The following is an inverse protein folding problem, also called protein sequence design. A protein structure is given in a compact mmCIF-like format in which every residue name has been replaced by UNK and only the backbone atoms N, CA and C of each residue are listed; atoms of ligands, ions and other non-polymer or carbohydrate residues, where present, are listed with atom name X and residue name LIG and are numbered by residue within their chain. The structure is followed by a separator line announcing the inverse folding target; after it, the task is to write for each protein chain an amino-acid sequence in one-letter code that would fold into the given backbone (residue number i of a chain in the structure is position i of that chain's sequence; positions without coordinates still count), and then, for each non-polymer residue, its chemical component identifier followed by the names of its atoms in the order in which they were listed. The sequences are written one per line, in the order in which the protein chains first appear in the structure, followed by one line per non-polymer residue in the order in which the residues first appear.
data_IF_763442994236
#
_entry.id   IF_763442994236
#
_cell.length_a   1.000
_cell.length_b   1.000
_cell.length_c   1.000
_cell.angle_alpha   90.00
_cell.angle_beta   90.00
_cell.angle_gamma   90.00
#
_symmetry.space_group_name_H-M   'P 1'
#
loop_
_entity.id
_entity.type
_entity.pdbx_description
1 polymer ?
#
# COMPACT_ATOMS: atom_id res chain seq x y z
N UNK A 1 64.71 -16.37 28.69
CA UNK A 1 65.12 -15.06 27.36
C UNK A 1 64.35 -15.57 25.78
N UNK A 2 64.18 -16.54 25.11
CA UNK A 2 63.09 -16.64 24.20
C UNK A 2 61.81 -16.58 24.57
N UNK A 3 61.33 -16.96 25.85
CA UNK A 3 59.65 -16.82 26.03
C UNK A 3 59.44 -15.63 26.59
N UNK A 4 60.60 -14.94 26.96
CA UNK A 4 60.18 -13.27 27.70
C UNK A 4 60.18 -12.65 26.52
N UNK A 5 60.89 -12.51 25.53
CA UNK A 5 60.86 -11.94 23.90
C UNK A 5 59.63 -12.47 23.70
N UNK A 6 58.74 -13.38 23.72
CA UNK A 6 57.53 -14.05 23.26
C UNK A 6 56.48 -13.04 23.84
N UNK A 7 56.62 -13.27 25.23
CA UNK A 7 55.45 -12.53 25.78
C UNK A 7 55.43 -10.75 26.28
N UNK A 8 56.72 -10.59 25.69
CA UNK A 8 56.67 -9.17 25.41
C UNK A 8 56.21 -8.95 24.20
N UNK A 9 55.97 -9.45 23.01
CA UNK A 9 55.85 -9.10 21.62
C UNK A 9 54.29 -9.26 21.33
N UNK A 10 54.27 -10.36 22.13
CA UNK A 10 52.41 -11.12 21.83
C UNK A 10 51.17 -10.14 22.43
N UNK A 11 51.64 -9.24 23.44
CA UNK A 11 50.57 -7.82 24.09
C UNK A 11 50.52 -6.94 22.87
N UNK A 12 51.86 -6.54 22.75
CA UNK A 12 51.15 -5.30 21.31
C UNK A 12 51.10 -5.56 20.30
N UNK A 13 51.23 -7.08 19.77
CA UNK A 13 50.92 -7.25 18.23
C UNK A 13 49.48 -7.85 18.13
N UNK A 14 49.11 -8.30 19.56
CA UNK A 14 47.47 -8.73 19.51
C UNK A 14 46.93 -7.32 19.53
N UNK A 15 47.19 -6.25 20.56
CA UNK A 15 46.68 -5.23 20.65
C UNK A 15 46.43 -4.07 18.85
N UNK A 16 47.77 -4.49 18.07
CA UNK A 16 47.51 -3.70 17.24
C UNK A 16 46.60 -4.38 16.02
N UNK A 17 47.10 -5.67 15.85
CA UNK A 17 46.14 -6.25 15.12
C UNK A 17 44.68 -6.75 15.71
N UNK A 18 44.26 -6.25 17.20
CA UNK A 18 42.86 -6.44 17.18
C UNK A 18 42.30 -5.32 16.89
N UNK A 19 43.04 -3.95 17.01
CA UNK A 19 42.94 -2.76 16.67
C UNK A 19 42.89 -2.87 15.16
N UNK A 20 43.57 -3.51 14.36
CA UNK A 20 43.24 -3.76 12.86
C UNK A 20 42.20 -3.99 12.49
N UNK A 21 41.87 -5.89 13.11
CA UNK A 21 41.12 -6.18 12.98
C UNK A 21 39.55 -5.79 12.88
N UNK A 22 39.27 -4.59 14.31
CA UNK A 22 38.63 -3.77 14.38
C UNK A 22 38.10 -2.86 13.23
N UNK A 23 39.14 -2.30 12.75
CA UNK A 23 39.14 -0.97 11.45
C UNK A 23 38.74 -1.59 10.49
N UNK A 24 39.53 -3.09 10.18
CA UNK A 24 38.77 -3.35 8.96
C UNK A 24 37.43 -3.91 9.17
N UNK A 25 37.10 -4.21 10.62
CA UNK A 25 35.18 -5.46 10.49
C UNK A 25 34.73 -3.65 10.43
N UNK A 26 35.24 -3.03 11.46
CA UNK A 26 34.18 -0.97 11.10
C UNK A 26 34.34 -0.91 9.75
N UNK A 27 35.29 -0.61 9.21
CA UNK A 27 35.19 -0.60 7.19
C UNK A 27 34.75 -1.47 6.93
N UNK A 28 34.69 -2.81 6.89
CA UNK A 28 33.48 -3.63 6.62
C UNK A 28 32.21 -3.69 6.82
N UNK A 29 31.54 -3.61 8.17
CA UNK A 29 30.31 -3.40 8.09
C UNK A 29 29.85 -2.08 8.56
N UNK A 30 30.84 -1.09 8.39
CA UNK A 30 30.55 0.32 7.37
C UNK A 30 30.44 0.32 5.89
N UNK A 31 30.76 -0.34 5.93
CA UNK A 31 30.70 -0.04 4.30
C UNK A 31 30.21 -1.67 3.70
N UNK A 32 29.02 -1.60 2.98
CA UNK A 32 28.11 -1.91 2.08
C UNK A 32 29.16 -1.52 0.71
N UNK A 33 29.47 -2.62 0.36
CA UNK A 33 30.34 -2.09 -1.05
C UNK A 33 29.26 -1.12 -1.68
N UNK A 34 30.25 -0.54 -2.94
CA UNK A 34 29.54 0.44 -3.42
C UNK A 34 28.68 0.13 -3.90
N UNK A 35 28.40 -1.41 -4.59
CA UNK A 35 27.43 -2.53 -5.28
C UNK A 35 26.47 -2.67 -4.20
N UNK A 36 26.61 -3.47 -2.80
CA UNK A 36 25.78 -3.15 -2.11
C UNK A 36 24.81 -2.18 -1.76
N UNK A 37 25.49 -1.13 -1.20
CA UNK A 37 25.13 -0.14 -1.06
C UNK A 37 23.83 0.95 -2.61
N UNK A 38 24.31 1.07 -3.61
CA UNK A 38 23.83 1.05 -4.76
C UNK A 38 22.83 0.13 -4.90
N UNK A 39 22.82 -1.46 -4.81
CA UNK A 39 21.44 -2.45 -4.80
C UNK A 39 20.69 -2.13 -3.75
N UNK A 40 20.70 -1.85 -2.66
CA UNK A 40 19.47 -1.20 -1.59
C UNK A 40 19.08 0.32 -1.90
N UNK A 41 19.70 0.54 -2.63
CA UNK A 41 18.75 2.54 -2.82
C UNK A 41 18.31 1.65 -4.31
N UNK A 42 18.60 1.21 -5.38
CA UNK A 42 17.67 0.84 -6.46
C UNK A 42 16.35 0.10 -6.10
N UNK A 43 16.70 -0.88 -5.02
CA UNK A 43 15.37 -1.70 -4.54
C UNK A 43 14.23 -0.55 -3.86
N UNK A 44 15.15 0.22 -2.85
CA UNK A 44 14.50 1.30 -2.21
C UNK A 44 13.35 2.02 -3.59
N UNK A 45 14.05 2.48 -4.12
CA UNK A 45 13.59 3.26 -5.42
C UNK A 45 12.53 2.27 -6.09
N UNK A 46 12.60 1.72 -6.67
CA UNK A 46 11.70 0.71 -6.91
C UNK A 46 10.58 0.40 -6.17
N UNK A 47 10.58 0.05 -4.38
CA UNK A 47 9.82 0.08 -3.79
C UNK A 47 8.71 1.12 -3.70
N UNK A 48 9.05 2.31 -3.17
CA UNK A 48 9.10 3.27 -3.01
C UNK A 48 8.06 3.75 -4.43
N UNK A 49 8.64 4.17 -5.62
CA UNK A 49 8.52 4.59 -6.64
C UNK A 49 7.21 3.65 -7.20
N UNK A 50 6.78 2.10 -6.94
CA UNK A 50 6.23 1.72 -7.64
C UNK A 50 4.90 1.51 -6.22
N UNK A 51 4.79 1.88 -5.22
CA UNK A 51 4.01 2.21 -4.27
C UNK A 51 2.85 3.42 -4.51
N UNK A 52 4.22 4.43 -4.79
CA UNK A 52 3.76 6.10 -4.96
C UNK A 52 3.13 5.81 -6.79
N UNK A 53 3.52 5.35 -7.34
CA UNK A 53 2.86 5.09 -9.10
C UNK A 53 1.44 4.76 -8.51
N UNK A 54 1.15 3.40 -7.73
CA UNK A 54 -0.32 2.89 -7.48
C UNK A 54 -0.79 3.72 -6.91
N UNK A 55 -0.17 4.70 -5.96
CA UNK A 55 -1.39 5.87 -5.31
C UNK A 55 -1.47 6.86 -6.27
N UNK A 56 -0.60 7.06 -6.69
CA UNK A 56 -1.21 8.53 -8.08
C UNK A 56 -2.27 7.62 -8.93
N UNK A 57 -2.33 6.44 -9.41
CA UNK A 57 -3.26 5.74 -10.11
C UNK A 57 -4.69 5.71 -9.46
N UNK A 58 -4.42 5.78 -8.03
CA UNK A 58 -5.68 5.25 -7.55
C UNK A 58 -6.09 6.85 -6.77
N UNK A 59 -5.40 7.64 -6.41
CA UNK A 59 -5.98 8.83 -7.00
C UNK A 59 -6.56 9.46 -8.24
N UNK A 60 -6.23 9.13 -9.42
CA UNK A 60 -7.45 9.47 -10.33
C UNK A 60 -8.65 9.17 -10.37
N UNK A 61 -8.59 7.79 -9.74
CA UNK A 61 -10.06 6.77 -9.56
C UNK A 61 -10.70 7.17 -8.45
N UNK A 62 -10.81 8.05 -7.26
CA UNK A 62 -10.59 9.02 -6.20
C UNK A 62 -11.89 10.12 -6.51
N UNK A 63 -10.88 10.89 -7.81
CA UNK A 63 -12.03 11.84 -7.72
C UNK A 63 -13.20 11.82 -8.70
N UNK A 64 -12.92 10.85 -9.11
CA UNK A 64 -14.36 10.34 -9.74
C UNK A 64 -15.78 10.38 -9.07
N UNK A 65 -15.40 10.21 -8.03
CA UNK A 65 -16.53 9.64 -6.87
C UNK A 65 -16.69 11.66 -6.28
N UNK A 66 -18.06 11.80 -5.62
CA UNK A 66 -18.85 12.94 -4.61
C UNK A 66 -17.55 13.64 -3.75
N UNK A 67 -17.26 14.36 -2.98
CA UNK A 67 -16.09 14.33 -2.13
C UNK A 67 -16.81 14.09 -0.83
N UNK A 68 -17.69 13.69 0.05
CA UNK A 68 -17.99 12.76 1.15
C UNK A 68 -16.86 11.63 0.71
N UNK A 69 -17.16 10.97 -0.23
CA UNK A 69 -16.87 9.60 -0.86
C UNK A 69 -15.09 9.56 -0.74
N UNK A 70 -14.81 10.77 -1.50
CA UNK A 70 -13.29 11.23 -2.00
C UNK A 70 -12.85 11.46 -0.75
N UNK A 71 -13.14 12.31 0.34
CA UNK A 71 -12.67 12.06 1.84
C UNK A 71 -12.38 10.68 2.03
N UNK A 72 -13.35 10.06 2.73
CA UNK A 72 -13.17 8.66 3.12
C UNK A 72 -12.25 7.27 2.38
N UNK A 73 -12.26 7.77 1.23
CA UNK A 73 -11.15 6.54 -0.02
C UNK A 73 -9.56 7.34 0.36
N UNK A 74 -9.35 8.29 0.01
CA UNK A 74 -8.23 9.92 0.69
C UNK A 74 -7.73 9.08 2.00
N UNK A 75 -8.56 9.00 3.28
CA UNK A 75 -8.42 8.51 4.35
C UNK A 75 -7.90 6.90 4.31
N UNK A 76 -8.31 6.36 4.02
CA UNK A 76 -8.33 4.88 3.46
C UNK A 76 -6.60 4.90 2.71
N UNK A 77 -6.59 5.79 1.72
CA UNK A 77 -5.25 5.19 1.35
C UNK A 77 -4.25 6.02 2.24
N UNK A 78 -4.52 7.01 2.56
CA UNK A 78 -3.34 7.52 3.88
C UNK A 78 -3.07 6.47 4.59
N UNK A 79 -3.90 5.75 5.64
CA UNK A 79 -3.62 4.52 6.01
C UNK A 79 -3.51 3.36 5.67
N UNK A 80 -3.16 2.96 4.63
CA UNK A 80 -2.84 2.01 3.97
C UNK A 80 -1.19 2.21 3.26
N UNK A 81 -1.61 2.52 2.01
CA UNK A 81 -0.72 2.25 1.16
C UNK A 81 0.38 3.25 1.47
N UNK A 82 -0.02 4.70 1.49
CA UNK A 82 1.22 5.67 2.07
C UNK A 82 1.91 5.94 3.70
N UNK A 83 0.99 5.02 4.35
CA UNK A 83 1.26 4.42 5.91
C UNK A 83 2.98 3.63 5.39
N UNK A 84 2.31 2.97 4.37
CA UNK A 84 3.40 1.73 3.85
C UNK A 84 5.00 2.41 3.15
N UNK A 85 4.41 3.51 2.30
CA UNK A 85 5.86 4.39 1.77
C UNK A 85 6.17 4.91 3.23
N UNK A 86 5.35 5.54 3.99
CA UNK A 86 6.13 6.17 5.35
C UNK A 86 7.15 5.45 5.98
N UNK A 87 6.23 3.69 5.88
CA UNK A 87 7.13 3.25 6.67
C UNK A 87 8.32 2.72 6.48
N UNK A 88 8.61 2.54 5.05
CA UNK A 88 10.10 2.11 4.28
C UNK A 88 10.77 3.47 3.95
N UNK A 89 10.11 5.04 4.38
CA UNK A 89 11.51 5.98 3.87
C UNK A 89 11.78 6.20 5.96
N UNK A 90 10.60 5.68 6.54
CA UNK A 90 11.32 5.74 8.19
C UNK A 90 12.28 4.82 8.93
N UNK A 91 12.16 3.71 7.65
CA UNK A 91 13.35 2.54 7.92
C UNK A 91 14.45 2.44 7.49
N UNK A 92 14.61 3.19 6.28
CA UNK A 92 15.52 3.72 5.12
C UNK A 92 16.27 4.32 6.62
N UNK A 93 15.78 5.82 6.79
CA UNK A 93 16.57 7.39 7.06
C UNK A 93 16.98 6.38 8.90
N UNK A 94 16.15 5.50 9.41
CA UNK A 94 16.19 5.21 10.66
C UNK A 94 18.37 4.49 10.29
N UNK A 95 18.54 3.70 9.75
CA UNK A 95 19.23 2.84 8.93
C UNK A 95 20.51 3.78 8.81
N UNK A 96 20.14 4.61 7.48
CA UNK A 96 21.47 5.76 7.10
C UNK A 96 21.69 6.89 8.60
N UNK A 97 20.99 6.89 9.77
CA UNK A 97 21.29 7.36 10.65
C UNK A 97 21.84 6.41 11.76
N UNK A 98 22.45 5.02 11.19
CA UNK A 98 22.99 3.88 12.29
C UNK A 98 22.02 3.33 13.01
N UNK A 99 20.66 3.97 13.28
CA UNK A 99 19.81 3.43 14.43
C UNK A 99 20.12 2.10 14.64
N UNK A 100 19.87 1.02 14.90
CA UNK A 100 19.44 -0.17 15.73
C UNK A 100 17.83 -0.54 14.99
N UNK A 101 17.12 -0.57 14.00
CA UNK A 101 16.16 -0.88 14.06
C UNK A 101 16.22 -2.62 13.82
N UNK A 102 15.55 -3.11 14.59
CA UNK A 102 16.10 -4.71 14.28
C UNK A 102 15.33 -5.20 13.38
N UNK A 103 15.51 -6.22 12.27
CA UNK A 103 14.80 -6.15 10.80
C UNK A 103 13.58 -6.76 10.91
N UNK A 104 12.98 -7.07 12.35
CA UNK A 104 11.92 -7.89 12.77
C UNK A 104 10.98 -7.17 12.92
N UNK A 105 11.49 -5.60 13.54
CA UNK A 105 10.37 -4.28 13.69
C UNK A 105 9.28 -3.87 12.89
N UNK A 106 7.71 -4.89 13.03
CA UNK A 106 7.34 -3.63 12.12
C UNK A 106 7.35 -2.47 12.29
N UNK A 107 7.80 -1.42 11.51
CA UNK A 107 6.90 0.07 11.43
C UNK A 107 6.05 0.28 12.04
N UNK A 108 5.21 0.49 12.69
CA UNK A 108 4.16 1.90 13.40
C UNK A 108 4.62 2.53 13.24
N UNK A 109 2.93 3.32 13.95
CA UNK A 109 2.75 4.59 13.69
C UNK A 109 3.35 5.53 15.97
N UNK A 110 3.60 4.14 16.14
CA UNK A 110 4.43 4.77 17.81
C UNK A 110 5.59 4.08 17.58
N UNK A 111 6.21 3.17 16.72
CA UNK A 111 7.41 3.41 16.31
C UNK A 111 8.02 4.71 15.76
N UNK A 112 7.80 4.76 14.52
CA UNK A 112 7.68 6.17 13.87
C UNK A 112 7.94 7.50 15.17
N UNK A 113 6.83 7.47 16.16
CA UNK A 113 7.31 8.45 16.84
C UNK A 113 8.87 8.48 17.93
N UNK A 114 8.51 7.26 18.27
CA UNK A 114 10.03 7.02 19.12
C UNK A 114 11.12 7.32 18.08
N UNK A 115 10.87 7.03 16.49
CA UNK A 115 12.47 7.41 16.30
C UNK A 115 12.64 8.60 15.81
N UNK A 116 11.42 9.11 15.13
CA UNK A 116 11.23 10.89 15.28
C UNK A 116 12.58 11.40 16.82
N UNK A 117 12.18 11.01 17.89
CA UNK A 117 12.71 11.79 19.09
C UNK A 117 14.70 11.50 19.17
N UNK A 118 14.87 10.46 18.11
CA UNK A 118 16.28 10.14 18.14
C UNK A 118 16.99 10.69 16.83
N UNK A 119 15.98 11.19 15.52
CA UNK A 119 16.71 11.62 14.33
C UNK A 119 17.26 13.04 14.80
N UNK A 120 17.75 13.06 13.90
CA UNK A 120 18.81 14.52 13.40
C UNK A 120 17.78 15.50 13.20
N UNK A 121 17.65 16.73 13.63
CA UNK A 121 16.77 17.82 13.42
C UNK A 121 16.39 18.09 11.76
N UNK A 122 17.36 17.89 10.81
CA UNK A 122 17.34 18.25 9.84
C UNK A 122 16.71 17.14 9.10
N UNK A 123 16.53 16.10 8.96
CA UNK A 123 15.66 14.75 9.10
C UNK A 123 14.47 14.43 9.55
N UNK A 124 14.34 14.68 10.82
CA UNK A 124 13.19 14.50 12.07
C UNK A 124 12.10 16.13 11.57
N UNK A 125 12.70 17.23 11.06
CA UNK A 125 11.41 17.55 10.78
C UNK A 125 10.51 17.15 9.51
N UNK A 126 11.39 16.91 8.42
CA UNK A 126 10.72 16.50 7.30
C UNK A 126 9.77 15.48 7.07
N UNK A 127 10.29 14.71 8.29
CA UNK A 127 9.78 12.85 8.66
C UNK A 127 8.46 13.17 9.43
N UNK A 128 8.78 14.28 10.50
CA UNK A 128 7.36 14.77 11.51
C UNK A 128 6.26 15.01 10.18
N UNK A 129 6.50 15.99 9.44
CA UNK A 129 5.82 16.65 8.54
C UNK A 129 4.61 15.32 7.65
N UNK A 130 5.80 14.42 6.88
CA UNK A 130 5.41 13.49 6.24
C UNK A 130 4.39 12.36 7.19
N UNK A 131 4.47 12.30 8.83
CA UNK A 131 3.94 11.35 9.23
C UNK A 131 2.56 11.80 9.91
N UNK A 132 2.91 13.37 10.44
CA UNK A 132 1.72 14.30 10.12
C UNK A 132 0.16 14.27 9.13
N UNK A 133 0.71 13.80 7.87
CA UNK A 133 0.19 14.13 6.87
C UNK A 133 -1.00 12.59 6.58
N UNK A 134 -0.79 11.85 7.26
CA UNK A 134 -1.59 10.19 6.98
C UNK A 134 -2.14 10.40 7.99
N UNK A 135 -2.41 11.52 8.75
CA UNK A 135 -3.86 11.61 9.46
C UNK A 135 -4.67 13.03 9.10
N UNK A 136 -3.80 13.00 7.95
CA UNK A 136 -4.95 14.60 7.23
C UNK A 136 -5.69 13.98 6.49
N UNK A 137 -6.48 14.55 5.40
CA UNK A 137 -7.35 14.30 4.36
C UNK A 137 -7.30 14.75 2.96
N UNK A 138 -5.72 15.30 2.72
CA UNK A 138 -5.63 15.37 1.45
C UNK A 138 -4.39 14.69 0.83
N UNK A 139 -4.79 13.98 -0.18
CA UNK A 139 -3.33 13.10 -0.50
C UNK A 139 -2.49 13.78 -1.16
N UNK A 140 -2.58 14.93 -1.58
CA UNK A 140 -1.76 16.22 -1.91
C UNK A 140 -0.56 16.23 -1.35
N UNK A 141 -1.36 16.67 0.25
CA UNK A 141 -0.60 17.13 1.53
C UNK A 141 0.56 16.30 1.17
N UNK A 142 -0.20 14.84 1.62
CA UNK A 142 0.99 13.74 1.59
C UNK A 142 2.05 13.75 0.56
N UNK A 143 1.57 13.64 -1.05
CA UNK A 143 2.41 13.57 -1.95
C UNK A 143 3.41 15.03 -1.78
N UNK A 144 3.51 16.29 -1.45
CA UNK A 144 4.23 17.26 -0.99
C UNK A 144 5.17 17.06 -0.13
N UNK A 145 4.75 16.37 0.96
CA UNK A 145 5.58 15.73 2.00
C UNK A 145 7.01 14.24 1.90
N UNK A 146 5.93 14.01 0.50
CA UNK A 146 7.17 12.71 0.39
C UNK A 146 7.80 13.38 -0.59
N UNK A 147 7.44 14.21 -1.77
CA UNK A 147 8.75 14.77 -2.57
C UNK A 147 10.43 15.44 -1.79
N UNK A 148 9.02 16.02 -0.80
CA UNK A 148 10.27 16.90 0.34
C UNK A 148 11.32 15.49 0.73
N UNK A 149 10.59 14.46 1.23
CA UNK A 149 11.76 13.27 1.76
C UNK A 149 12.68 12.74 0.88
N UNK A 150 11.92 12.43 -0.20
CA UNK A 150 12.49 11.84 -1.58
C UNK A 150 13.73 12.75 -2.18
N UNK A 151 13.64 14.00 -1.76
CA UNK A 151 14.30 14.57 -2.09
C UNK A 151 15.79 14.95 -1.82
N UNK A 152 16.73 16.19 -2.24
CA UNK A 152 17.90 16.45 -2.20
C UNK A 152 18.20 16.10 -0.35
N UNK A 153 19.28 15.11 -0.18
CA UNK A 153 19.93 15.10 1.41
C UNK A 153 19.06 14.61 2.21
N UNK A 154 18.06 13.37 1.62
CA UNK A 154 17.68 12.42 2.41
C UNK A 154 17.08 11.28 1.91
N UNK A 155 16.63 10.74 1.00
CA UNK A 155 16.56 9.67 0.35
C UNK A 155 16.37 9.93 -1.11
N UNK A 156 17.14 10.64 -1.36
CA UNK A 156 17.46 10.76 -3.09
C UNK A 156 17.05 9.85 -3.69
N UNK A 157 15.80 9.83 -3.93
CA UNK A 157 14.80 9.14 -4.76
C UNK A 157 14.15 9.82 -5.99
N UNK A 158 14.20 8.99 -7.11
CA UNK A 158 13.68 9.90 -8.29
C UNK A 158 12.38 9.38 -8.37
N UNK A 159 11.23 9.92 -8.12
CA UNK A 159 9.82 9.31 -8.37
C UNK A 159 9.16 10.22 -9.91
N UNK A 160 9.28 9.34 -10.19
CA UNK A 160 9.05 9.90 -11.83
C UNK A 160 7.24 8.78 -12.54
N UNK A 161 6.44 9.97 -12.75
CA UNK A 161 5.12 9.59 -13.29
C UNK A 161 5.49 8.55 -14.47
N UNK A 162 4.67 7.59 -14.54
CA UNK A 162 4.85 6.37 -15.28
C UNK A 162 4.24 7.35 -16.86
N UNK A 163 5.11 6.76 -17.93
CA UNK A 163 3.90 7.25 -19.57
C UNK A 163 2.65 6.67 -19.24
N UNK A 164 1.63 7.09 -20.27
CA UNK A 164 0.38 6.24 -20.60
C UNK A 164 0.30 5.19 -20.92
N UNK A 165 1.27 4.61 -21.66
CA UNK A 165 1.65 3.13 -21.73
C UNK A 165 1.52 2.02 -20.78
N UNK A 166 2.87 2.76 -20.07
CA UNK A 166 3.05 1.82 -18.40
C UNK A 166 1.75 2.35 -18.05
N UNK A 167 0.82 3.18 -17.65
CA UNK A 167 -0.12 3.30 -17.06
C UNK A 167 -1.37 2.39 -17.10
N UNK A 168 -1.54 2.07 -18.45
CA UNK A 168 -2.11 1.30 -19.05
C UNK A 168 -2.64 -0.36 -18.85
N UNK A 169 -1.05 -0.10 -18.63
CA UNK A 169 -0.22 -1.68 -18.45
C UNK A 169 -0.57 -2.05 -17.25
N UNK A 170 -0.10 -0.86 -16.14
CA UNK A 170 -0.81 -1.01 -14.73
C UNK A 170 -2.08 -1.48 -14.40
N UNK A 171 -2.63 -0.35 -14.91
CA UNK A 171 -4.68 -0.69 -14.84
C UNK A 171 -4.74 -2.21 -15.39
N UNK A 172 -4.16 -2.52 -16.58
CA UNK A 172 -4.51 -3.52 -17.18
C UNK A 172 -4.17 -5.10 -16.21
N UNK A 173 -3.05 -4.82 -15.66
CA UNK A 173 -2.85 -6.13 -14.87
C UNK A 173 -2.95 -6.10 -13.21
N UNK A 174 -3.40 -4.61 -12.94
CA UNK A 174 -4.23 -5.18 -11.79
C UNK A 174 -5.91 -5.12 -12.22
N UNK A 175 -6.35 -5.48 -12.92
CA UNK A 175 -7.92 -5.51 -13.18
C UNK A 175 -7.61 -7.25 -13.30
N UNK A 176 -6.28 -8.09 -14.05
CA UNK A 176 -6.03 -9.29 -14.33
C UNK A 176 -5.70 -10.13 -12.65
N UNK A 177 -5.24 -9.38 -12.10
CA UNK A 177 -5.13 -9.95 -10.80
C UNK A 177 -6.00 -9.49 -9.41
N UNK A 178 -6.84 -8.79 -9.40
CA UNK A 178 -8.28 -8.94 -9.22
C UNK A 178 -9.00 -10.37 -9.03
N UNK A 179 -9.35 -10.30 -10.81
CA UNK A 179 -10.01 -11.14 -11.56
C UNK A 179 -9.84 -12.34 -10.89
N UNK A 180 -8.34 -12.75 -11.13
CA UNK A 180 -7.90 -13.94 -10.55
C UNK A 180 -8.22 -13.97 -8.87
N UNK A 181 -7.99 -12.81 -8.16
CA UNK A 181 -8.70 -13.53 -6.72
C UNK A 181 -10.04 -13.70 -6.60
N UNK A 182 -10.79 -12.87 -7.60
CA UNK A 182 -12.20 -13.18 -7.46
C UNK A 182 -12.96 -14.67 -7.84
N UNK A 183 -12.06 -15.35 -8.85
CA UNK A 183 -12.47 -16.58 -9.36
C UNK A 183 -12.41 -17.64 -8.08
N UNK A 184 -11.23 -16.98 -7.47
CA UNK A 184 -11.10 -18.13 -5.83
C UNK A 184 -11.86 -17.74 -5.35
N UNK A 185 -12.45 -16.65 -4.82
CA UNK A 185 -13.13 -16.27 -3.50
C UNK A 185 -14.46 -16.55 -3.24
N UNK A 186 -14.49 -17.38 -1.86
CA UNK A 186 -15.64 -17.83 -1.58
C UNK A 186 -16.60 -16.74 -0.16
N UNK A 187 -15.98 -16.38 0.20
CA UNK A 187 -16.42 -15.07 1.23
C UNK A 187 -16.99 -14.03 0.60
N UNK A 188 -18.77 -13.99 0.78
CA UNK A 188 -19.88 -12.89 -0.23
C UNK A 188 -19.19 -11.87 0.30
N UNK A 189 -18.94 -10.90 1.31
CA UNK A 189 -18.40 -9.67 1.51
C UNK A 189 -17.39 -9.53 0.44
N UNK A 190 -16.16 -9.89 0.65
CA UNK A 190 -14.69 -10.09 -0.03
C UNK A 190 -15.33 -10.04 -1.77
N UNK A 191 -16.20 -11.34 -2.28
CA UNK A 191 -16.29 -11.26 -3.38
C UNK A 191 -17.19 -10.08 -3.88
N UNK A 192 -17.97 -9.22 -3.03
CA UNK A 192 -19.05 -8.05 -3.87
C UNK A 192 -17.80 -7.32 -4.04
N UNK A 193 -16.70 -6.76 -2.74
CA UNK A 193 -15.91 -6.36 -2.91
C UNK A 193 -14.82 -6.41 -4.61
N UNK A 194 -14.14 -7.74 -4.16
CA UNK A 194 -13.78 -7.62 -5.64
C UNK A 194 -14.55 -7.03 -7.02
N UNK A 195 -15.70 -7.23 -6.90
CA UNK A 195 -16.52 -7.46 -7.91
C UNK A 195 -16.81 -5.69 -8.62
N UNK A 196 -16.90 -5.32 -7.21
CA UNK A 196 -17.23 -3.49 -7.66
C UNK A 196 -16.06 -3.14 -7.88
N UNK A 197 -14.98 -3.25 -7.20
CA UNK A 197 -13.90 -2.97 -8.08
C UNK A 197 -12.95 -3.39 -9.23
N UNK A 198 -13.66 -4.21 -9.71
CA UNK A 198 -13.57 -4.78 -10.73
C UNK A 198 -14.72 -4.43 -11.86
N UNK A 199 -15.69 -3.97 -11.89
CA UNK A 199 -16.44 -3.31 -12.70
C UNK A 199 -16.10 -1.93 -12.53
N UNK A 200 -16.32 -1.45 -11.12
CA UNK A 200 -15.84 0.61 -11.27
C UNK A 200 -14.20 0.41 -12.82
N UNK A 201 -13.46 -0.21 -12.25
CA UNK A 201 -12.22 -0.12 -12.96
C UNK A 201 -12.17 -0.48 -15.05
N UNK A 202 -13.37 -1.49 -14.60
CA UNK A 202 -13.60 -1.53 -16.51
C UNK A 202 -14.99 -0.53 -16.67
N UNK A 203 -15.37 0.07 -16.56
CA UNK A 203 -16.39 1.02 -17.04
C UNK A 203 -15.30 2.34 -16.88
N UNK A 204 -14.75 3.03 -16.09
CA UNK A 204 -14.20 4.12 -15.63
C UNK A 204 -12.10 3.99 -16.11
N UNK A 205 -11.63 2.81 -16.40
CA UNK A 205 -10.54 2.47 -16.34
C UNK A 205 -9.14 3.62 -15.38
N UNK A 206 -9.83 3.49 -14.62
CA UNK A 206 -9.06 4.07 -13.43
C UNK A 206 -9.20 3.31 -11.84
N UNK A 207 -8.16 2.69 -11.54
CA UNK A 207 -8.09 2.11 -10.13
C UNK A 207 -8.58 2.46 -9.22
N UNK A 208 -9.35 1.58 -8.31
CA UNK A 208 -9.76 2.64 -6.87
C UNK A 208 -9.02 1.47 -5.79
N UNK A 209 -8.54 1.97 -4.80
CA UNK A 209 -8.18 1.52 -3.53
C UNK A 209 -9.14 2.00 -2.28
N UNK A 210 -10.31 1.01 -1.60
CA UNK A 210 -11.31 1.29 -1.04
C UNK A 210 -11.26 0.52 0.08
N UNK A 211 -11.65 1.01 1.10
CA UNK A 211 -12.52 -0.50 2.50
C UNK A 211 -13.48 -1.01 2.30
N UNK A 212 -14.19 -1.73 2.50
CA UNK A 212 -15.58 -2.70 2.32
C UNK A 212 -16.56 -1.49 2.75
N UNK A 213 -16.40 -0.39 3.47
CA UNK A 213 -17.47 0.05 4.23
C UNK A 213 -17.96 1.15 2.57
N UNK A 214 -16.96 0.94 1.97
CA UNK A 214 -17.23 2.11 0.27
C UNK A 214 -17.97 1.58 -0.61
N UNK A 215 -17.92 0.00 -0.08
CA UNK A 215 -18.49 -0.44 -1.82
C UNK A 215 -20.18 -0.22 -2.13
N UNK A 216 -20.93 -0.02 -0.80
CA UNK A 216 -22.20 0.70 -1.54
C UNK A 216 -22.13 2.25 -2.27
N UNK A 217 -21.61 2.81 -1.93
CA UNK A 217 -21.41 4.29 -2.44
C UNK A 217 -20.45 3.85 -4.11
N UNK A 218 -19.43 3.04 -4.09
CA UNK A 218 -19.04 2.28 -5.29
C UNK A 218 -20.28 1.47 -6.38
N UNK A 219 -21.09 0.53 -5.86
CA UNK A 219 -22.44 0.22 -6.19
C UNK A 219 -23.32 1.23 -6.80
N UNK A 220 -23.66 2.62 -5.99
CA UNK A 220 -24.53 3.46 -6.62
C UNK A 220 -23.98 4.27 -7.59
N UNK A 221 -22.64 4.51 -7.76
CA UNK A 221 -21.54 5.19 -8.67
C UNK A 221 -21.75 4.09 -10.10
N UNK A 222 -21.61 2.90 -9.88
CA UNK A 222 -21.65 1.93 -10.95
C UNK A 222 -23.44 1.74 -11.41
N UNK A 223 -24.35 2.31 -10.67
CA UNK A 223 -25.60 2.16 -11.04
C UNK A 223 -25.76 3.58 -12.04
N UNK A 224 -25.05 4.20 -12.59
CA UNK A 224 -24.73 5.58 -13.45
C UNK A 224 -24.21 4.98 -14.65
N UNK A 225 -23.29 3.99 -14.12
CA UNK A 225 -22.41 3.85 -15.56
C UNK A 225 -22.92 2.36 -16.35
N UNK A 226 -23.32 1.59 -15.09
CA UNK A 226 -23.69 0.34 -16.18
C UNK A 226 -25.04 0.33 -17.29
N UNK A 227 -24.44 -0.10 -18.14
CA UNK A 227 -26.09 -0.24 -19.48
C UNK A 227 -26.94 -0.94 -18.73
N UNK A 228 -26.42 -2.20 -18.65
CA UNK A 228 -27.32 -3.40 -17.76
C UNK A 228 -27.88 -3.00 -16.59
N UNK A 229 -29.77 -2.65 -16.77
CA UNK A 229 -29.97 -2.83 -15.04
C UNK A 229 -30.35 -3.28 -14.19
N UNK A 230 -30.59 -4.29 -15.31
CA UNK A 230 -30.90 -6.03 -14.16
C UNK A 230 -29.63 -6.40 -13.55
N UNK A 231 -28.03 -6.16 -14.16
CA UNK A 231 -26.92 -6.60 -13.56
C UNK A 231 -26.77 -5.62 -12.08
N UNK A 232 -27.27 -4.64 -12.06
CA UNK A 232 -26.96 -3.41 -11.29
C UNK A 232 -28.38 -3.41 -9.93
N UNK A 233 -28.83 -4.19 -10.69
CA UNK A 233 -30.30 -4.77 -9.39
C UNK A 233 -29.72 -6.07 -8.68
N UNK A 234 -28.79 -6.66 -9.55
CA UNK A 234 -28.17 -8.34 -8.77
C UNK A 234 -27.13 -7.55 -7.79
N UNK A 235 -26.78 -7.08 -8.09
CA UNK A 235 -24.83 -6.29 -7.06
C UNK A 235 -26.04 -5.60 -5.89
N UNK A 236 -27.17 -4.53 -5.74
CA UNK A 236 -27.41 -3.59 -4.84
C UNK A 236 -28.24 -5.11 -3.64
N UNK A 237 -28.95 -6.43 -4.73
CA UNK A 237 -29.76 -7.32 -3.12
C UNK A 237 -28.21 -8.22 -3.10
N UNK A 238 -27.59 -8.15 -3.26
CA UNK A 238 -26.12 -8.82 -2.90
C UNK A 238 -25.76 -7.82 -2.02
N UNK A 239 -25.34 -6.57 -1.93
CA UNK A 239 -24.96 -5.96 -1.02
C UNK A 239 -26.07 -6.00 0.32
N UNK A 240 -27.15 -5.70 0.20
CA UNK A 240 -28.27 -5.64 1.26
C UNK A 240 -28.14 -7.41 2.31
N UNK A 241 -27.83 -8.10 0.88
CA UNK A 241 -27.93 -9.23 1.76
C UNK A 241 -26.63 -9.89 2.89
N UNK A 242 -25.45 -9.04 2.25
CA UNK A 242 -24.11 -8.68 3.04
C UNK A 242 -24.31 -8.24 4.16
N UNK A 243 -24.95 -6.58 3.62
CA UNK A 243 -24.84 -5.95 4.90
C UNK A 243 -26.02 -6.64 6.04
N UNK A 244 -26.96 -7.49 6.24
CA UNK A 244 -27.61 -7.86 6.83
C UNK A 244 -27.21 -9.07 7.48
N UNK A 245 -26.57 -10.00 7.05
CA UNK A 245 -24.96 -11.08 7.13
C UNK A 245 -24.40 -10.34 8.39
N UNK A 246 -23.68 -8.96 8.48
CA UNK A 246 -23.01 -8.71 8.95
C UNK A 246 -23.30 -7.92 10.27
N UNK A 247 -24.61 -7.72 9.98
CA UNK A 247 -25.40 -7.01 10.77
C UNK A 247 -25.85 -7.95 12.13
N UNK A 248 -26.37 -8.90 11.74
CA UNK A 248 -26.86 -10.71 12.44
C UNK A 248 -25.06 -10.98 13.21
N UNK A 249 -24.25 -11.43 12.21
CA UNK A 249 -23.11 -11.73 13.18
C UNK A 249 -22.45 -11.21 14.13
N UNK A 250 -23.06 -9.79 14.47
CA UNK A 250 -22.82 -9.20 15.61
C UNK A 250 -23.56 -9.51 16.29
N UNK A 251 -24.61 -10.18 16.77
CA UNK A 251 -25.65 -10.53 18.12
C UNK A 251 -25.61 -11.75 17.78
N UNK A 252 -25.32 -12.27 18.64
CA UNK A 252 -24.91 -13.69 19.29
C UNK A 252 -26.25 -14.27 18.98
N UNK A 253 -26.67 -14.39 17.85
CA UNK A 253 -28.00 -15.21 17.51
C UNK A 253 -27.77 -16.84 15.94
N UNK A 254 -28.11 -17.94 16.65
CA UNK A 254 -28.01 -18.96 16.18
C UNK A 254 -29.57 -18.77 15.20
N UNK A 255 -29.82 -18.06 14.28
CA UNK A 255 -31.54 -17.54 14.05
C UNK A 255 -31.46 -18.04 12.88
N UNK A 256 -32.30 -18.89 12.52
CA UNK A 256 -32.50 -19.45 11.23
C UNK A 256 -32.55 -18.43 9.81
N UNK A 257 -32.94 -17.52 10.12
CA UNK A 257 -32.65 -16.16 9.12
C UNK A 257 -30.89 -16.00 8.58
N UNK A 258 -30.36 -15.89 9.81
CA UNK A 258 -28.66 -16.44 9.07
C UNK A 258 -28.60 -16.82 8.34
N UNK A 259 -28.94 -18.28 8.10
CA UNK A 259 -28.23 -19.73 7.79
C UNK A 259 -29.24 -19.19 6.44
N UNK A 260 -30.72 -18.95 6.16
CA UNK A 260 -31.25 -18.62 5.15
C UNK A 260 -30.54 -17.07 3.99
N UNK A 261 -30.05 -16.28 4.73
CA UNK A 261 -29.32 -15.66 4.25
C UNK A 261 -27.68 -16.16 3.64
N UNK A 262 -27.39 -16.72 3.98
CA UNK A 262 -26.09 -17.61 3.93
C UNK A 262 -25.95 -18.28 2.59
N UNK A 263 -27.43 -19.11 2.78
CA UNK A 263 -27.63 -19.89 1.19
C UNK A 263 -28.04 -19.04 0.46
N UNK A 264 -29.30 -18.00 0.17
CA UNK A 264 -29.08 -17.20 -0.65
C UNK A 264 -27.77 -15.43 -1.39
N UNK A 265 -26.81 -15.92 -0.27
CA UNK A 265 -25.59 -15.51 -0.85
C UNK A 265 -24.39 -16.10 -1.80
N UNK A 266 -25.03 -17.88 -1.50
CA UNK A 266 -24.00 -18.22 -2.08
C UNK A 266 -24.68 -19.00 -3.38
N UNK A 267 -26.01 -19.13 -3.59
CA UNK A 267 -26.86 -19.25 -4.67
C UNK A 267 -26.29 -17.94 -5.69
N UNK A 268 -25.73 -16.15 -5.05
CA UNK A 268 -25.82 -15.10 -6.09
C UNK A 268 -24.74 -15.10 -6.46
N UNK A 269 -23.68 -15.86 -5.74
CA UNK A 269 -22.18 -15.35 -5.60
C UNK A 269 -21.54 -15.87 -7.40
N UNK A 270 -22.18 -17.01 -7.98
CA UNK A 270 -21.80 -17.10 -9.30
C UNK A 270 -21.97 -16.15 -10.51
N UNK A 271 -23.22 -15.37 -9.94
CA UNK A 271 -24.16 -14.48 -10.84
C UNK A 271 -22.89 -13.16 -10.35
N UNK A 272 -22.61 -12.34 -9.05
CA UNK A 272 -21.54 -11.88 -8.96
C UNK A 272 -20.20 -12.08 -9.77
N UNK A 273 -20.12 -13.25 -9.81
CA UNK A 273 -18.61 -13.24 -10.23
C UNK A 273 -19.10 -12.97 -11.95
N UNK A 274 -19.93 -13.61 -12.31
CA UNK A 274 -19.83 -13.40 -13.78
C UNK A 274 -20.16 -12.16 -14.17
N UNK A 275 -20.91 -11.21 -13.45
CA UNK A 275 -21.05 -9.57 -13.65
C UNK A 275 -19.56 -8.94 -14.02
N UNK A 276 -19.13 -9.39 -12.84
CA UNK A 276 -17.42 -8.85 -12.76
C UNK A 276 -16.89 -9.17 -14.05
N UNK A 277 -16.73 -10.53 -14.14
CA UNK A 277 -16.07 -10.56 -14.86
C UNK A 277 -16.14 -10.52 -16.17
N UNK A 278 -17.11 -10.39 -17.09
CA UNK A 278 -18.23 -10.27 -18.01
C UNK A 278 -17.93 -8.85 -18.31
N UNK A 279 -17.59 -8.22 -17.43
CA UNK A 279 -18.06 -6.03 -17.65
C UNK A 279 -17.08 -6.01 -18.53
N UNK A 280 -18.14 -5.36 -19.81
CA UNK A 280 -17.74 -4.30 -20.70
C UNK A 280 -17.98 -3.06 -20.84
N UNK A 281 -16.99 -2.19 -21.30
CA UNK A 281 -17.33 -0.94 -21.59
C UNK A 281 -18.42 -1.00 -22.73
N UNK A 282 -19.21 -0.10 -22.77
CA UNK A 282 -20.39 -0.20 -24.19
C UNK A 282 -19.65 1.12 -25.07
N UNK A 283 -18.91 0.76 -26.12
CA UNK A 283 -17.72 1.79 -27.38
C UNK A 283 -18.80 2.76 -27.41
N UNK A 284 -20.49 3.19 -26.64
CA UNK A 284 -21.12 4.41 -27.13
C UNK A 284 -20.61 5.56 -26.24
N UNK A 285 -19.36 6.00 -25.67
CA UNK A 285 -18.54 6.85 -24.84
C UNK A 285 -17.11 6.94 -25.36
N UNK A 286 -16.82 6.43 -26.16
CA UNK A 286 -15.50 6.50 -26.70
C UNK A 286 -15.02 7.27 -28.20
N UNK A 287 -16.34 8.04 -28.11
CA UNK A 287 -16.72 8.95 -29.46
C UNK A 287 -16.17 10.46 -28.79
N UNK A 288 -15.62 10.85 -27.50
CA UNK A 288 -15.72 12.58 -27.18
C UNK A 288 -13.99 12.45 -26.50
N UNK A 289 -13.36 11.55 -26.87
CA UNK A 289 -12.17 11.97 -26.27
C UNK A 289 -10.98 11.65 -27.05
#
# INVERSE_FOLDING_TARGET
MAAEIAQQLHRPLTKEYQEIAKSVFLQTSGSATGTARKKTHGELQDKIGGLWTNAKLFEKGIKLFNEETQTQLSKHMLKTICSDITNLAFGTIATQNMMSVSEDTQMNADVRVKLLSKLPENSKSVLSKLHTSLSGKSLEDFFNCLDTVCGQGHLELFLKKPDKKKERQLVFNHRLALAEQLRNEYEPAMALHLASVIIFQTYTQCMVHAPGKVVPQIITFLGQQMTNKEQHEVLVKYQDLVVEQMKKQGEDSEDKDIENIKHELNELLPKIKEIALTAKKSNAQAAED
#
